data_IF_703943610218
#
_entry.id   IF_703943610218
#
_cell.length_a   1.000
_cell.length_b   1.000
_cell.length_c   1.000
_cell.angle_alpha   90.00
_cell.angle_beta   90.00
_cell.angle_gamma   90.00
#
_symmetry.space_group_name_H-M   'P 1'
#
loop_
_entity.id
_entity.type
_entity.pdbx_description
1 polymer ?
#
# COMPACT_ATOMS: atom_id res chain seq x y z
N UNK A 1 6.24 -8.40 -2.86
CA UNK A 1 5.69 -7.34 -4.65
C UNK A 1 5.82 -8.87 -5.49
N UNK A 2 5.04 -8.90 -6.44
CA UNK A 2 5.55 -9.67 -7.52
C UNK A 2 5.44 -9.07 -9.06
N UNK A 3 6.53 -9.35 -9.52
CA UNK A 3 6.86 -8.65 -11.35
C UNK A 3 6.02 -9.64 -11.66
N UNK A 4 5.17 -8.70 -12.68
CA UNK A 4 4.57 -9.25 -13.95
C UNK A 4 4.61 -8.78 -15.32
N UNK A 5 5.10 -9.37 -16.10
CA UNK A 5 5.39 -9.19 -17.58
C UNK A 5 4.19 -9.81 -18.13
N UNK A 6 3.81 -8.82 -19.31
CA UNK A 6 2.62 -8.95 -19.78
C UNK A 6 3.19 -8.95 -21.33
N UNK A 7 3.17 -9.94 -22.51
CA UNK A 7 3.26 -10.02 -23.69
C UNK A 7 2.08 -10.55 -24.68
N UNK A 8 1.74 -9.43 -25.31
CA UNK A 8 0.59 -9.46 -26.67
C UNK A 8 1.47 -9.87 -27.24
N UNK A 9 1.43 -11.33 -28.27
CA UNK A 9 2.30 -11.66 -29.84
C UNK A 9 1.73 -10.42 -30.53
N UNK A 10 1.96 -10.63 -31.63
CA UNK A 10 1.75 -9.77 -33.39
C UNK A 10 0.61 -10.46 -33.95
N UNK A 11 -0.31 -10.29 -34.92
CA UNK A 11 -1.61 -10.68 -35.01
C UNK A 11 -2.87 -10.37 -34.37
N UNK A 12 -2.38 -9.16 -33.44
CA UNK A 12 -3.39 -9.00 -32.37
C UNK A 12 -4.44 -7.74 -33.08
N UNK A 13 -5.82 -8.10 -33.09
CA UNK A 13 -6.98 -7.09 -33.74
C UNK A 13 -6.84 -6.03 -32.92
N UNK A 14 -7.21 -4.98 -33.45
CA UNK A 14 -7.72 -3.71 -32.40
C UNK A 14 -9.26 -3.07 -32.31
N UNK A 15 -9.80 -2.83 -31.52
CA UNK A 15 -11.29 -2.30 -31.75
C UNK A 15 -11.14 -0.81 -32.66
N UNK A 16 -10.25 -0.15 -33.07
CA UNK A 16 -10.56 0.98 -34.36
C UNK A 16 -10.36 0.62 -34.91
N UNK A 17 -9.93 -0.49 -35.54
CA UNK A 17 -10.19 -1.01 -36.92
C UNK A 17 -9.53 -2.20 -37.61
N UNK A 18 -9.27 -2.84 -38.80
CA UNK A 18 -9.23 -4.26 -39.14
C UNK A 18 -7.62 -4.71 -39.04
N UNK A 19 -7.09 -3.55 -38.87
CA UNK A 19 -5.55 -4.00 -39.22
C UNK A 19 -4.72 -4.71 -38.01
N UNK A 20 -4.39 -5.33 -37.97
CA UNK A 20 -3.70 -6.65 -37.14
C UNK A 20 -2.16 -6.11 -36.63
N UNK A 21 -1.69 -6.26 -35.24
CA UNK A 21 -1.00 -5.73 -35.12
C UNK A 21 0.65 -6.60 -35.48
N UNK A 22 1.39 -6.20 -35.99
CA UNK A 22 2.64 -6.36 -36.75
C UNK A 22 3.97 -7.17 -36.09
N UNK A 23 3.64 -6.30 -34.51
CA UNK A 23 4.51 -6.82 -33.77
C UNK A 23 4.13 -7.01 -32.67
N UNK A 24 5.26 -8.01 -31.47
CA UNK A 24 4.54 -8.00 -30.09
C UNK A 24 4.68 -6.92 -29.08
N UNK A 25 4.19 -6.79 -28.53
CA UNK A 25 3.82 -5.58 -27.25
C UNK A 25 3.44 -6.16 -26.06
N UNK A 26 4.85 -5.23 -25.47
CA UNK A 26 5.14 -5.77 -24.26
C UNK A 26 5.08 -4.82 -22.81
N UNK A 27 4.20 -5.49 -22.02
CA UNK A 27 4.03 -4.63 -20.73
C UNK A 27 4.68 -5.19 -19.47
N UNK A 28 5.14 -3.85 -18.56
CA UNK A 28 5.40 -4.81 -17.10
C UNK A 28 5.26 -3.71 -16.02
N UNK A 29 4.96 -4.95 -15.17
CA UNK A 29 4.09 -3.99 -13.47
C UNK A 29 4.40 -4.75 -12.17
N UNK A 30 4.18 -4.03 -11.32
CA UNK A 30 4.26 -4.94 -10.35
C UNK A 30 3.05 -5.00 -9.21
N UNK A 31 2.42 -5.98 -8.33
CA UNK A 31 2.02 -5.81 -7.77
C UNK A 31 2.67 -5.51 -5.84
N UNK A 32 1.60 -4.75 -5.37
CA UNK A 32 1.91 -4.21 -4.01
C UNK A 32 2.48 -5.29 -3.20
N UNK A 33 3.69 -5.04 -2.40
CA UNK A 33 4.17 -5.80 -1.52
C UNK A 33 3.40 -6.38 -0.26
N UNK A 34 3.54 -7.55 0.12
CA UNK A 34 2.72 -7.92 1.73
C UNK A 34 2.52 -6.56 2.63
N UNK A 35 1.81 -6.41 3.19
CA UNK A 35 1.75 -4.85 4.23
C UNK A 35 2.51 -4.96 5.05
N UNK A 36 3.21 -4.26 5.74
CA UNK A 36 4.10 -4.48 6.62
C UNK A 36 4.24 -2.75 7.53
N UNK A 37 4.92 -3.15 8.83
CA UNK A 37 5.15 -1.60 8.93
C UNK A 37 6.38 -1.39 8.69
N UNK A 38 6.73 -0.07 8.27
CA UNK A 38 8.18 0.54 8.61
C UNK A 38 9.14 1.28 9.42
N UNK A 39 7.45 2.14 10.01
CA UNK A 39 7.87 2.81 10.81
C UNK A 39 6.99 3.04 11.97
N UNK A 40 7.22 3.51 13.50
CA UNK A 40 6.21 3.34 14.49
C UNK A 40 6.76 4.54 15.38
N UNK A 41 6.24 5.29 16.27
CA UNK A 41 7.10 6.15 17.17
C UNK A 41 5.68 7.73 17.87
N UNK A 42 6.69 8.14 18.26
CA UNK A 42 5.94 9.28 19.03
C UNK A 42 6.17 10.55 17.98
N UNK A 43 5.44 10.56 16.79
CA UNK A 43 5.44 11.38 15.79
C UNK A 43 6.95 12.11 15.23
N UNK A 44 7.43 13.55 16.19
CA UNK A 44 8.52 14.08 15.82
C UNK A 44 9.75 13.90 16.46
N UNK A 45 9.90 12.97 17.81
CA UNK A 45 10.90 12.58 19.05
C UNK A 45 11.15 11.14 18.34
N UNK A 46 10.72 10.76 17.34
CA UNK A 46 10.66 9.16 16.95
C UNK A 46 10.26 8.29 18.06
N UNK A 47 11.30 7.03 18.23
CA UNK A 47 11.36 6.40 19.40
C UNK A 47 11.87 6.17 20.61
N UNK A 48 12.72 7.81 20.72
CA UNK A 48 13.47 7.30 22.10
C UNK A 48 12.97 8.18 23.31
N UNK A 49 11.69 9.18 22.49
CA UNK A 49 11.31 10.16 23.96
C UNK A 49 9.94 10.21 23.18
N UNK A 50 8.58 10.09 24.41
CA UNK A 50 7.11 10.23 24.14
C UNK A 50 6.83 10.82 25.37
N UNK A 51 7.16 12.47 25.24
CA UNK A 51 6.29 12.92 26.35
C UNK A 51 4.57 13.09 26.04
N UNK A 52 4.54 13.56 27.40
CA UNK A 52 2.67 13.40 26.94
C UNK A 52 2.05 14.40 25.90
N UNK A 53 0.83 14.32 25.53
CA UNK A 53 0.24 14.56 24.08
C UNK A 53 1.04 14.52 22.81
N UNK A 54 2.23 14.02 22.92
CA UNK A 54 2.90 13.66 21.71
C UNK A 54 1.78 12.48 20.83
N UNK A 55 1.37 12.49 19.56
CA UNK A 55 0.61 11.54 19.20
C UNK A 55 1.55 10.01 18.53
N UNK A 56 1.24 8.99 19.09
CA UNK A 56 1.39 8.28 18.31
C UNK A 56 1.37 7.81 16.85
N UNK A 57 2.05 7.05 15.70
CA UNK A 57 1.89 7.37 14.56
C UNK A 57 2.56 5.77 14.13
N UNK A 58 1.76 4.74 13.12
CA UNK A 58 2.04 3.78 12.18
C UNK A 58 2.66 4.11 10.97
N UNK A 59 3.75 3.95 9.88
CA UNK A 59 3.57 4.11 8.60
C UNK A 59 4.03 2.58 7.88
N UNK A 60 3.17 2.68 6.82
CA UNK A 60 2.79 1.23 6.37
C UNK A 60 3.76 1.11 5.10
N UNK A 61 4.14 0.59 3.97
CA UNK A 61 4.88 0.27 3.07
C UNK A 61 3.54 0.43 2.14
N UNK A 62 2.00 0.08 2.27
CA UNK A 62 1.53 0.13 1.25
C UNK A 62 0.28 1.10 1.61
N UNK A 63 -0.29 1.47 1.56
CA UNK A 63 -1.95 2.35 1.69
C UNK A 63 -2.69 1.40 1.89
N UNK A 64 -3.89 1.70 3.59
CA UNK A 64 -4.78 0.55 3.75
C UNK A 64 -6.02 1.17 2.68
N UNK A 65 -6.84 0.24 2.78
CA UNK A 65 -8.11 0.35 2.36
C UNK A 65 -9.02 0.33 3.52
N UNK A 66 -9.20 1.65 3.42
CA UNK A 66 -10.15 2.78 4.74
C UNK A 66 -11.59 1.89 4.72
N UNK A 67 -11.84 1.00 3.72
CA UNK A 67 -13.73 0.58 3.47
C UNK A 67 -13.43 -0.87 4.63
N UNK A 68 -11.80 -1.19 4.44
CA UNK A 68 -11.92 -2.52 5.44
C UNK A 68 -11.54 -2.76 6.85
N UNK A 69 -10.93 -1.33 6.71
CA UNK A 69 -10.28 -1.07 8.29
C UNK A 69 -11.26 -0.60 9.51
N UNK A 70 -11.23 -1.28 10.78
CA UNK A 70 -12.52 -1.27 11.76
C UNK A 70 -11.05 -0.69 13.02
N UNK A 71 -11.85 0.41 13.67
CA UNK A 71 -10.82 0.56 15.41
C UNK A 71 -10.37 -0.96 15.78
N UNK A 72 -11.18 -1.57 16.23
CA UNK A 72 -11.02 -3.03 16.33
C UNK A 72 -9.85 -3.94 16.37
N UNK A 73 -9.06 -3.84 15.10
CA UNK A 73 -7.44 -3.50 14.60
C UNK A 73 -6.57 -3.08 15.73
N UNK A 74 -6.80 -1.97 15.99
CA UNK A 74 -6.10 -1.47 16.65
C UNK A 74 -5.98 -1.57 18.70
N UNK A 75 -5.32 -1.93 19.22
CA UNK A 75 -5.05 -2.26 20.52
C UNK A 75 -4.25 -1.20 20.95
N UNK A 76 -4.80 -0.67 22.01
CA UNK A 76 -4.22 0.89 23.07
C UNK A 76 -3.95 -0.12 24.09
N UNK A 77 -2.48 -0.40 24.66
CA UNK A 77 -2.61 -0.81 26.25
C UNK A 77 -1.35 0.05 27.09
N UNK A 78 -0.88 0.51 28.07
CA UNK A 78 -2.05 0.54 28.80
C UNK A 78 -3.24 1.37 28.33
N UNK A 79 -4.35 1.30 28.38
CA UNK A 79 -5.66 2.38 28.02
C UNK A 79 -5.48 3.73 28.51
N UNK A 80 -5.56 4.77 27.06
CA UNK A 80 -5.25 6.54 27.50
C UNK A 80 -6.89 6.62 27.18
N UNK A 81 -6.83 7.48 28.63
CA UNK A 81 -8.56 7.90 28.11
C UNK A 81 -8.50 8.84 26.96
N UNK A 82 -9.34 8.84 26.03
CA UNK A 82 -10.00 9.72 24.98
C UNK A 82 -8.73 9.54 23.71
N UNK A 83 -8.20 8.52 23.89
CA UNK A 83 -7.28 8.26 22.38
C UNK A 83 -8.13 7.40 21.22
N UNK A 84 -8.15 8.27 20.19
CA UNK A 84 -9.05 7.76 19.05
C UNK A 84 -8.08 7.21 17.86
N UNK A 85 -8.66 6.40 16.97
CA UNK A 85 -7.76 5.82 15.32
C UNK A 85 -7.94 7.20 14.69
#
# INVERSE_FOLDING_TARGET
>A
ETRIDVTIGPGTPSAEGPLLTSEAQSYGFSTYAPLRIEEHGCSWYGNSDCPPLTPFYIRFNNQLDLTSFSEEMLKVSPEIPGATA
#
